data_IF_511860798016
#
_entry.id   IF_511860798016
#
_cell.length_a   1.000
_cell.length_b   1.000
_cell.length_c   1.000
_cell.angle_alpha   90.00
_cell.angle_beta   90.00
_cell.angle_gamma   90.00
#
_symmetry.space_group_name_H-M   'P 1'
#
loop_
_entity.id
_entity.type
_entity.pdbx_description
1 polymer ?
#
# COMPACT_ATOMS: atom_id res chain seq x y z
N UNK A 1 -8.25 -22.65 -9.54
CA UNK A 1 -6.99 -22.43 -8.64
C UNK A 1 -5.63 -21.86 -9.88
N UNK A 2 -5.27 -21.29 -10.71
CA UNK A 2 -4.26 -21.09 -11.94
C UNK A 2 -3.14 -20.41 -10.74
N UNK A 3 -2.00 -21.55 -10.28
CA UNK A 3 -0.93 -20.50 -9.88
C UNK A 3 -0.14 -20.90 -10.77
N UNK A 4 0.17 -19.76 -11.59
CA UNK A 4 1.60 -19.41 -12.32
C UNK A 4 2.64 -19.24 -11.72
N UNK A 5 3.93 -19.49 -12.41
CA UNK A 5 5.05 -18.88 -11.62
C UNK A 5 5.34 -17.55 -11.59
N UNK A 6 6.06 -17.22 -10.80
CA UNK A 6 7.11 -15.75 -11.02
C UNK A 6 7.21 -15.00 -12.34
N UNK A 7 6.73 -14.62 -12.72
CA UNK A 7 6.44 -13.73 -14.31
C UNK A 7 7.34 -12.37 -14.30
N UNK A 8 8.98 -12.89 -15.00
CA UNK A 8 9.74 -11.97 -15.63
C UNK A 8 9.24 -11.18 -16.77
N UNK A 9 9.05 -9.93 -17.04
CA UNK A 9 8.29 -9.66 -18.00
C UNK A 9 9.62 -8.49 -18.33
N UNK A 10 9.68 -8.75 -20.18
CA UNK A 10 10.43 -7.63 -20.92
C UNK A 10 9.24 -6.71 -21.67
N UNK A 11 9.40 -5.57 -21.56
CA UNK A 11 8.12 -4.98 -22.72
C UNK A 11 9.51 -3.93 -24.10
N UNK A 12 9.16 -4.41 -25.10
CA UNK A 12 9.81 -3.49 -26.00
C UNK A 12 8.13 -2.24 -26.87
N UNK A 13 8.44 -1.66 -27.50
CA UNK A 13 7.79 -0.19 -27.86
C UNK A 13 8.47 -0.17 -29.45
N UNK A 14 7.46 0.46 -30.92
CA UNK A 14 6.04 -0.31 -30.63
C UNK A 14 5.76 -0.03 -32.03
N UNK A 15 6.27 -1.47 -32.44
CA UNK A 15 5.76 -1.98 -34.29
C UNK A 15 5.30 -3.67 -34.06
N UNK A 16 3.99 -3.51 -33.14
CA UNK A 16 3.05 -4.95 -32.87
C UNK A 16 3.72 -5.11 -31.29
N UNK A 17 3.24 -5.38 -30.62
CA UNK A 17 3.36 -5.54 -29.02
C UNK A 17 2.95 -7.53 -29.04
N UNK A 18 3.99 -8.10 -29.11
CA UNK A 18 4.65 -9.36 -28.53
C UNK A 18 4.38 -9.09 -26.93
N UNK A 19 4.27 -9.55 -26.17
CA UNK A 19 4.50 -9.71 -24.95
C UNK A 19 5.22 -10.96 -24.70
N UNK A 20 6.36 -11.26 -23.89
CA UNK A 20 7.15 -12.25 -23.81
C UNK A 20 7.09 -13.01 -22.19
N UNK A 21 7.13 -14.35 -22.71
CA UNK A 21 7.29 -15.64 -22.26
C UNK A 21 7.43 -15.42 -20.69
N UNK A 22 6.81 -16.02 -20.23
CA UNK A 22 6.52 -16.69 -18.77
C UNK A 22 7.93 -18.05 -18.51
N UNK A 23 8.49 -18.57 -17.39
CA UNK A 23 9.80 -19.28 -17.57
C UNK A 23 9.23 -20.97 -17.96
N UNK A 24 8.06 -20.93 -18.17
CA UNK A 24 7.18 -21.59 -19.58
C UNK A 24 7.08 -20.69 -20.35
N UNK A 25 7.90 -20.56 -21.44
CA UNK A 25 7.59 -19.33 -22.66
C UNK A 25 6.19 -19.33 -23.02
N UNK A 26 5.12 -18.74 -22.65
CA UNK A 26 4.49 -18.33 -23.19
C UNK A 26 3.82 -16.51 -23.47
N UNK A 27 4.23 -16.59 -25.26
CA UNK A 27 4.19 -14.95 -25.58
C UNK A 27 2.96 -14.83 -25.26
N UNK A 28 2.00 -13.54 -24.63
CA UNK A 28 0.69 -13.18 -24.97
C UNK A 28 0.26 -12.08 -25.49
N UNK A 29 -0.44 -11.79 -26.50
CA UNK A 29 -0.77 -10.55 -27.48
C UNK A 29 -1.57 -10.00 -26.86
N UNK A 30 -1.59 -9.19 -26.45
CA UNK A 30 -2.04 -7.89 -25.65
C UNK A 30 -1.41 -6.37 -25.99
N UNK A 31 -2.57 -5.37 -25.94
CA UNK A 31 -3.50 -4.06 -26.54
C UNK A 31 -2.79 -3.13 -25.55
N UNK A 32 -3.43 -4.17 -23.85
CA UNK A 32 -2.70 -3.34 -23.37
C UNK A 32 -2.21 -4.06 -21.91
N UNK A 33 -1.91 -3.77 -20.65
CA UNK A 33 -1.07 -4.43 -19.92
C UNK A 33 -0.86 -3.57 -18.71
N UNK A 34 -2.00 -4.21 -17.30
CA UNK A 34 -1.98 -3.89 -16.15
C UNK A 34 -1.03 -4.45 -15.25
N UNK A 35 -0.12 -3.62 -14.88
CA UNK A 35 0.51 -4.22 -13.27
C UNK A 35 -0.01 -3.95 -12.01
N UNK A 36 -0.70 -5.39 -11.67
CA UNK A 36 -1.19 -5.34 -9.97
C UNK A 36 0.17 -5.92 -9.10
N UNK A 37 1.28 -5.59 -9.04
CA UNK A 37 2.24 -6.16 -8.41
C UNK A 37 2.90 -5.70 -7.21
N UNK A 38 1.81 -4.49 -6.35
CA UNK A 38 2.25 -4.15 -5.18
C UNK A 38 3.18 -2.55 -5.93
N UNK A 39 3.32 -1.75 -4.39
CA UNK A 39 3.84 -0.27 -5.04
C UNK A 39 4.99 -0.12 -3.80
N UNK A 40 5.94 0.82 -4.39
CA UNK A 40 7.18 1.17 -3.38
C UNK A 40 6.92 2.78 -3.24
N UNK A 41 7.30 3.06 -1.74
CA UNK A 41 7.66 4.38 -1.88
C UNK A 41 8.69 5.47 -2.33
N UNK A 42 7.87 6.30 -2.97
CA UNK A 42 8.42 7.38 -3.54
C UNK A 42 10.00 7.95 -2.97
N UNK A 43 11.09 7.50 -2.45
CA UNK A 43 12.05 7.99 -1.66
C UNK A 43 13.00 8.92 -2.55
N UNK A 44 12.94 7.97 -3.72
CA UNK A 44 13.91 8.79 -4.52
C UNK A 44 14.82 10.05 -4.50
N UNK A 45 14.01 11.04 -4.47
CA UNK A 45 14.24 12.40 -4.47
C UNK A 45 14.88 12.61 -2.74
N UNK A 46 14.44 11.69 -2.00
CA UNK A 46 15.54 11.82 -0.56
C UNK A 46 16.82 11.37 -0.41
N UNK A 47 17.41 10.64 -1.71
CA UNK A 47 18.48 10.70 -1.71
C UNK A 47 19.71 11.82 -1.44
N UNK A 48 20.54 11.64 -0.68
CA UNK A 48 21.51 12.91 -0.11
C UNK A 48 20.97 14.17 0.91
N UNK A 49 19.49 13.59 1.18
CA UNK A 49 19.13 15.27 1.56
C UNK A 49 19.35 15.51 3.17
N UNK A 50 20.36 14.03 3.82
CA UNK A 50 20.33 13.80 4.94
C UNK A 50 19.11 13.24 6.19
N UNK A 51 18.49 13.19 4.98
CA UNK A 51 16.92 12.07 5.65
C UNK A 51 17.02 10.82 6.00
N UNK A 52 16.96 10.44 6.66
CA UNK A 52 16.97 8.59 7.42
C UNK A 52 16.01 8.00 6.56
N UNK A 53 16.06 7.38 5.40
CA UNK A 53 15.46 6.33 4.67
C UNK A 53 15.68 4.54 4.47
N UNK A 54 14.67 4.27 4.44
CA UNK A 54 14.69 2.21 4.71
C UNK A 54 13.52 1.87 3.21
N UNK A 55 12.91 1.21 3.41
CA UNK A 55 11.77 0.90 3.14
C UNK A 55 10.67 1.95 2.66
N UNK A 56 10.62 2.87 3.47
CA UNK A 56 10.15 4.49 3.45
C UNK A 56 10.84 5.89 3.67
N UNK A 57 10.77 6.86 3.90
CA UNK A 57 10.81 7.56 5.42
C UNK A 57 10.91 7.28 6.71
N UNK A 58 11.87 7.11 7.64
CA UNK A 58 11.76 6.30 8.91
C UNK A 58 11.24 7.53 9.61
N UNK A 59 10.54 7.57 10.71
CA UNK A 59 9.63 8.51 10.72
C UNK A 59 9.27 7.97 12.64
N UNK A 60 9.66 9.04 14.01
CA UNK A 60 9.20 8.29 15.14
C UNK A 60 7.79 8.71 14.92
N UNK A 61 6.99 8.80 16.36
CA UNK A 61 5.82 8.58 17.21
C UNK A 61 5.20 10.16 16.79
N UNK A 62 5.68 10.79 16.29
CA UNK A 62 5.77 12.06 15.89
C UNK A 62 4.99 12.73 14.58
N UNK A 63 5.53 11.76 13.37
CA UNK A 63 5.63 11.78 12.48
C UNK A 63 7.01 12.59 11.64
N UNK A 64 7.87 12.66 12.68
CA UNK A 64 8.89 13.46 12.35
C UNK A 64 10.21 12.90 11.70
N UNK A 65 10.56 13.38 10.75
CA UNK A 65 11.71 12.33 9.78
C UNK A 65 12.95 13.16 10.85
N UNK A 66 14.27 12.44 10.23
CA UNK A 66 15.55 12.83 11.40
C UNK A 66 16.29 14.01 11.24
N UNK A 67 15.37 15.04 10.35
CA UNK A 67 16.19 16.43 10.35
C UNK A 67 14.70 17.04 10.91
N UNK A 68 15.51 18.30 11.36
CA UNK A 68 14.25 19.01 12.19
C UNK A 68 13.34 19.65 11.19
N UNK A 69 12.11 20.11 11.67
CA UNK A 69 11.04 20.80 10.47
C UNK A 69 10.34 19.99 9.57
N UNK A 70 11.20 18.99 9.46
CA UNK A 70 10.38 17.69 7.73
C UNK A 70 9.99 17.02 8.85
N UNK A 71 8.40 16.39 8.29
CA UNK A 71 7.58 15.28 8.61
C UNK A 71 7.40 14.27 7.34
N UNK A 72 7.04 13.38 7.64
CA UNK A 72 6.09 12.45 6.15
C UNK A 72 5.34 11.28 7.29
N UNK A 73 4.27 11.39 6.39
CA UNK A 73 3.24 10.48 6.52
C UNK A 73 2.67 10.01 5.12
N UNK A 74 1.81 8.79 5.58
CA UNK A 74 0.98 7.76 4.30
C UNK A 74 2.43 6.93 3.76
N UNK A 75 1.95 6.78 1.99
CA UNK A 75 2.70 5.77 2.17
C UNK A 75 4.27 5.95 1.62
N UNK A 76 4.51 6.54 2.05
CA UNK A 76 6.01 7.31 1.79
C UNK A 76 6.67 6.24 3.81
N UNK A 77 5.45 7.16 4.29
CA UNK A 77 6.09 6.81 5.61
C UNK A 77 6.13 5.62 6.62
N UNK A 78 7.61 5.49 6.84
CA UNK A 78 8.13 4.08 7.71
C UNK A 78 8.27 4.27 9.36
N UNK A 79 6.79 3.82 10.30
CA UNK A 79 6.77 3.69 11.56
C UNK A 79 7.05 2.29 11.91
N UNK A 80 7.82 2.27 13.28
CA UNK A 80 8.34 1.19 13.74
C UNK A 80 8.35 -0.10 12.23
N UNK A 81 9.30 0.12 11.30
CA UNK A 81 9.43 -0.81 10.23
C UNK A 81 8.28 -1.11 9.60
N UNK A 82 7.42 -0.39 9.76
CA UNK A 82 5.92 -0.89 8.67
C UNK A 82 5.79 0.28 7.97
N UNK A 83 5.86 -0.05 6.80
CA UNK A 83 5.13 1.00 5.55
C UNK A 83 3.45 0.35 4.88
N UNK A 84 2.34 1.12 5.49
CA UNK A 84 1.29 0.37 5.38
C UNK A 84 0.75 0.25 4.51
N UNK A 85 0.73 1.64 3.23
CA UNK A 85 -0.09 1.89 2.22
C UNK A 85 -1.29 1.52 2.18
N UNK A 86 -1.95 2.24 3.11
CA UNK A 86 -3.84 2.14 3.16
C UNK A 86 -4.34 3.34 3.43
N UNK A 87 -5.22 4.00 2.90
CA UNK A 87 -6.22 5.19 3.24
C UNK A 87 -6.18 5.31 4.54
N UNK A 88 -6.57 4.52 5.89
CA UNK A 88 -6.77 4.68 7.02
C UNK A 88 -5.60 4.92 7.88
N UNK A 89 -4.63 4.48 7.58
CA UNK A 89 -3.45 5.00 8.15
C UNK A 89 -3.08 6.26 7.52
N UNK A 90 -2.84 6.32 5.90
CA UNK A 90 -2.26 7.85 6.11
C UNK A 90 -2.91 8.62 6.28
N UNK A 91 -4.24 8.76 6.17
CA UNK A 91 -5.15 9.71 7.28
C UNK A 91 -4.68 9.96 8.66
N UNK A 92 -4.63 9.21 9.15
CA UNK A 92 -3.87 9.41 10.50
C UNK A 92 -2.51 10.25 10.65
N UNK A 93 -1.63 8.98 9.95
CA UNK A 93 -0.53 10.08 10.13
C UNK A 93 -0.36 11.84 9.50
N UNK A 94 -1.54 11.81 8.72
CA UNK A 94 -1.19 12.82 7.98
C UNK A 94 -1.82 14.43 8.99
N UNK A 95 -2.68 13.32 9.84
CA UNK A 95 -3.11 14.56 10.78
C UNK A 95 -2.34 14.36 12.13
N UNK A 96 -1.60 13.38 12.56
CA UNK A 96 -0.44 13.42 13.81
C UNK A 96 0.51 14.58 13.00
N UNK A 97 0.62 14.01 11.30
CA UNK A 97 2.10 15.41 11.11
C UNK A 97 1.56 16.60 11.10
N UNK A 98 0.39 16.94 10.82
CA UNK A 98 -0.31 18.47 10.90
C UNK A 98 -0.48 18.98 12.27
N UNK A 99 -0.80 18.68 13.20
CA UNK A 99 -0.33 19.12 14.37
C UNK A 99 0.43 19.23 15.45
N UNK A 100 1.88 18.15 15.07
CA UNK A 100 2.81 18.53 15.31
C UNK A 100 3.71 19.49 14.22
N UNK A 101 3.11 19.98 13.47
CA UNK A 101 4.32 20.94 12.37
C UNK A 101 3.23 22.48 13.22
N UNK A 102 1.87 22.26 13.39
CA UNK A 102 1.27 23.40 14.20
C UNK A 102 1.93 23.61 15.76
N UNK A 103 2.66 23.39 16.13
CA UNK A 103 2.91 23.13 17.51
C UNK A 103 2.40 22.25 18.53
N UNK A 104 1.32 21.69 18.24
CA UNK A 104 0.50 21.03 19.28
C UNK A 104 1.18 19.25 19.43
N UNK A 105 2.07 18.94 20.16
CA UNK A 105 2.13 17.65 20.67
C UNK A 105 1.40 16.55 20.66
N UNK A 106 1.61 15.94 19.58
CA UNK A 106 0.72 14.81 19.35
C UNK A 106 1.43 13.33 19.09
N UNK A 107 1.00 12.31 19.68
CA UNK A 107 1.69 10.97 19.46
C UNK A 107 0.74 10.43 18.82
N UNK A 108 1.28 8.93 17.64
CA UNK A 108 0.76 8.37 16.80
C UNK A 108 0.32 7.35 17.51
N UNK A 109 -1.11 6.87 17.50
CA UNK A 109 -1.38 5.53 17.59
C UNK A 109 -1.85 4.74 16.19
N UNK A 110 -1.42 3.42 16.75
CA UNK A 110 -1.68 2.28 15.52
C UNK A 110 -2.93 2.51 15.16
N UNK A 111 -3.32 2.75 13.92
CA UNK A 111 -4.80 2.76 13.50
C UNK A 111 -4.43 1.10 12.86
N UNK A 112 -6.01 0.87 13.19
CA UNK A 112 -6.09 -1.25 12.84
C UNK A 112 -6.24 -0.84 11.42
N UNK A 113 -5.20 -1.76 10.79
CA UNK A 113 -5.06 -1.90 9.44
C UNK A 113 -7.11 -2.39 8.72
N UNK A 114 -7.20 -1.48 8.02
CA UNK A 114 -8.56 -2.14 7.09
C UNK A 114 -8.67 -1.85 5.97
N UNK A 115 -9.11 -1.98 5.15
CA UNK A 115 -9.45 -2.47 3.83
C UNK A 115 -10.63 -2.29 2.98
N UNK A 116 -11.20 -1.58 2.60
CA UNK A 116 -12.06 -2.47 1.50
C UNK A 116 -12.01 -2.29 -0.12
N UNK A 117 -12.73 -3.17 -0.56
CA UNK A 117 -12.30 -3.25 -2.31
C UNK A 117 -13.94 -3.79 -2.95
N UNK A 118 -14.71 -2.87 -3.83
CA UNK A 118 -15.29 -3.33 -4.48
C UNK A 118 -15.68 -3.91 -5.80
N UNK A 119 -15.68 -5.21 -6.12
CA UNK A 119 -15.58 -6.24 -7.45
C UNK A 119 -16.61 -6.88 -8.25
N UNK A 120 -17.42 -5.80 -9.30
CA UNK A 120 -18.09 -6.13 -9.48
C UNK A 120 -19.55 -5.51 -8.53
N UNK A 121 -20.17 -7.13 -8.07
CA UNK A 121 -21.40 -7.06 -7.38
C UNK A 121 -20.82 -7.31 -6.10
N UNK A 122 -19.51 -7.81 -5.83
CA UNK A 122 -19.05 -8.16 -4.46
C UNK A 122 -18.40 -7.30 -3.67
N UNK A 123 -18.71 -6.63 -2.14
CA UNK A 123 -18.19 -5.65 -1.67
C UNK A 123 -17.16 -6.71 -0.57
N UNK A 124 -15.91 -6.55 -0.53
CA UNK A 124 -15.03 -7.08 0.14
C UNK A 124 -14.70 -6.30 1.39
N UNK A 125 -14.75 -6.53 2.71
CA UNK A 125 -13.98 -5.50 3.68
C UNK A 125 -13.58 -6.41 4.90
N UNK A 126 -12.17 -5.96 5.45
CA UNK A 126 -11.42 -6.60 5.83
C UNK A 126 -10.41 -5.64 6.95
N UNK A 127 -10.05 -6.06 8.05
CA UNK A 127 -9.74 -5.44 9.35
C UNK A 127 -8.74 -6.63 10.12
N UNK A 128 -7.47 -5.86 10.33
CA UNK A 128 -6.14 -6.36 11.34
C UNK A 128 -5.50 -7.33 10.35
N UNK A 129 -4.47 -7.63 10.99
CA UNK A 129 -3.93 -8.71 10.29
C UNK A 129 -4.29 -10.15 9.83
N UNK A 130 -4.88 -10.31 8.42
CA UNK A 130 -5.39 -11.56 8.36
C UNK A 130 -3.81 -12.63 7.86
N UNK A 131 -2.62 -12.16 7.90
CA UNK A 131 -2.03 -12.87 7.47
C UNK A 131 -0.97 -13.73 8.63
N UNK A 132 -1.09 -13.13 9.78
CA UNK A 132 -0.10 -13.61 10.86
C UNK A 132 -0.89 -14.28 11.84
N UNK A 133 -2.45 -13.92 11.90
CA UNK A 133 -3.13 -14.93 12.89
C UNK A 133 -3.48 -15.54 12.63
N UNK A 134 -3.64 -17.02 13.62
CA UNK A 134 -3.76 -18.40 13.46
C UNK A 134 -5.93 -18.46 13.32
N UNK A 135 -6.00 -17.36 13.96
CA UNK A 135 -7.69 -17.06 14.37
C UNK A 135 -8.49 -16.31 13.41
N UNK A 136 -7.67 -16.00 11.95
CA UNK A 136 -8.70 -14.85 11.56
C UNK A 136 -9.82 -15.62 10.75
N UNK A 137 -10.76 -14.57 11.12
CA UNK A 137 -12.13 -15.19 11.11
C UNK A 137 -12.67 -14.74 9.53
N UNK A 138 -14.25 -16.04 8.79
CA UNK A 138 -13.84 -15.04 7.74
C UNK A 138 -15.66 -14.94 7.91
N UNK A 139 -16.30 -14.10 7.49
CA UNK A 139 -17.74 -13.93 7.70
C UNK A 139 -18.11 -13.47 6.11
N UNK A 140 -18.80 -14.23 5.56
CA UNK A 140 -19.25 -13.83 3.93
C UNK A 140 -21.13 -13.44 4.73
N UNK A 141 -21.35 -12.74 4.34
CA UNK A 141 -22.94 -11.77 4.23
C UNK A 141 -23.44 -11.49 2.84
N UNK A 142 -24.11 -12.40 2.40
CA UNK A 142 -25.13 -11.62 1.43
C UNK A 142 -26.01 -10.52 1.56
N UNK A 143 -24.97 -9.18 1.20
CA UNK A 143 -25.86 -7.81 1.51
C UNK A 143 -27.34 -7.53 0.70
N UNK A 144 -28.32 -7.81 0.59
CA UNK A 144 -29.42 -7.55 -0.11
C UNK A 144 -29.57 -5.69 0.19
N UNK A 145 -29.42 -5.60 -0.81
CA UNK A 145 -29.76 -3.86 -0.53
C UNK A 145 -31.27 -3.29 -0.41
N UNK A 146 -32.18 -4.09 -0.83
CA UNK A 146 -33.87 -4.07 -0.60
C UNK A 146 -33.61 -3.94 0.86
N UNK A 147 -33.37 -4.64 1.99
CA UNK A 147 -34.00 -4.67 3.33
C UNK A 147 -33.03 -4.05 4.09
N UNK A 148 -32.24 -3.06 4.12
CA UNK A 148 -31.63 -1.95 4.96
C UNK A 148 -32.84 -0.62 4.94
N UNK A 149 -33.45 -0.68 5.25
CA UNK A 149 -34.61 0.61 5.77
C UNK A 149 -34.22 0.68 7.76
#
# INVERSE_FOLDING_TARGET
MFTHPPLSYIFKSPAKSRAPSSKAGLDVEADFVVFSIGVRPNIGILKDTGININRGVVVDEYMRTSVENIYAAGDVAEYNGKVYGIWPVAKEQGKIAGLNMAGVTTSYSEVVPSNYIKVFDTEIFSAGDLCKEENAQAIITDIQPENNI
#
